data_IF_787563742809
#
_entry.id   IF_787563742809
#
_cell.length_a   1.000
_cell.length_b   1.000
_cell.length_c   1.000
_cell.angle_alpha   90.00
_cell.angle_beta   90.00
_cell.angle_gamma   90.00
#
_symmetry.space_group_name_H-M   'P 1'
#
loop_
_entity.id
_entity.type
_entity.pdbx_description
1 polymer ?
#
# COMPACT_ATOMS: atom_id res chain seq x y z
N UNK A 1 14.85 0.30 -26.91
CA UNK A 1 15.40 0.91 -28.22
C UNK A 1 17.30 0.32 -27.99
N UNK A 2 17.90 0.06 -27.36
CA UNK A 2 18.81 -0.27 -26.79
C UNK A 2 18.95 -1.84 -27.15
N UNK A 3 17.85 -2.52 -26.39
CA UNK A 3 17.54 -4.14 -26.41
C UNK A 3 17.07 -4.53 -27.97
N UNK A 4 16.69 -3.63 -28.70
CA UNK A 4 15.87 -4.00 -29.83
C UNK A 4 17.83 -4.45 -30.52
N UNK A 5 18.49 -3.31 -30.76
CA UNK A 5 19.93 -3.53 -31.17
C UNK A 5 20.94 -4.70 -30.76
N UNK A 6 20.44 -5.03 -29.78
CA UNK A 6 21.18 -5.55 -28.93
C UNK A 6 20.41 -7.52 -29.35
N UNK A 7 19.03 -7.52 -29.49
CA UNK A 7 18.59 -8.48 -30.24
C UNK A 7 19.28 -8.70 -31.70
N UNK A 8 18.93 -8.08 -32.65
CA UNK A 8 19.22 -7.93 -33.69
C UNK A 8 20.60 -7.89 -34.69
N UNK A 9 21.54 -7.43 -33.75
CA UNK A 9 23.12 -6.85 -34.54
C UNK A 9 23.52 -7.81 -34.82
N UNK A 10 23.39 -9.24 -34.79
CA UNK A 10 24.11 -10.52 -35.49
C UNK A 10 22.92 -10.58 -36.53
N UNK A 11 22.20 -10.76 -37.04
CA UNK A 11 21.30 -10.36 -38.19
C UNK A 11 21.60 -9.39 -39.06
N UNK A 12 21.48 -8.22 -38.65
CA UNK A 12 21.58 -6.99 -39.41
C UNK A 12 22.37 -6.13 -39.46
N UNK A 13 23.50 -6.06 -38.32
CA UNK A 13 24.91 -5.40 -37.46
C UNK A 13 23.78 -4.25 -37.40
N UNK A 14 24.31 -3.07 -36.32
CA UNK A 14 24.60 -1.99 -35.45
C UNK A 14 24.43 -0.63 -36.37
N UNK A 15 25.23 -0.48 -37.15
CA UNK A 15 24.94 0.27 -38.53
C UNK A 15 23.92 0.87 -39.19
N UNK A 16 23.40 -0.80 -39.84
CA UNK A 16 21.92 -0.51 -40.56
C UNK A 16 20.48 -0.51 -39.28
N UNK A 17 20.43 -0.72 -38.21
CA UNK A 17 19.56 -0.39 -37.22
C UNK A 17 19.75 0.70 -37.06
N UNK A 18 20.84 1.27 -36.40
CA UNK A 18 20.96 2.62 -35.90
C UNK A 18 20.58 3.67 -37.13
N UNK A 19 20.61 3.41 -38.51
CA UNK A 19 19.99 4.50 -39.64
C UNK A 19 18.34 4.43 -40.01
N UNK A 20 18.05 2.84 -39.62
CA UNK A 20 16.23 2.87 -39.44
C UNK A 20 15.77 3.87 -38.24
N UNK A 21 16.32 3.70 -36.79
CA UNK A 21 16.20 4.12 -35.90
C UNK A 21 16.51 5.35 -35.41
N UNK A 22 17.12 6.51 -36.10
CA UNK A 22 17.75 7.55 -36.60
C UNK A 22 18.50 8.08 -34.84
N UNK A 23 18.89 6.90 -34.90
CA UNK A 23 20.15 7.18 -33.41
C UNK A 23 21.76 6.98 -33.99
N UNK A 24 22.67 7.35 -33.46
CA UNK A 24 24.18 7.35 -33.49
C UNK A 24 24.50 6.14 -33.36
N UNK A 25 25.63 5.19 -34.10
CA UNK A 25 26.12 3.99 -33.81
C UNK A 25 26.79 4.43 -32.46
N UNK A 26 27.56 5.54 -32.31
CA UNK A 26 28.45 6.07 -30.97
C UNK A 26 27.70 6.07 -29.62
N UNK A 27 26.43 6.25 -29.80
CA UNK A 27 25.45 5.87 -28.55
C UNK A 27 25.13 4.29 -28.39
N UNK A 28 25.37 3.22 -29.20
CA UNK A 28 25.10 2.22 -28.48
C UNK A 28 26.71 1.66 -28.29
N UNK A 29 27.91 2.25 -28.96
CA UNK A 29 29.17 1.86 -28.51
C UNK A 29 29.09 2.67 -27.18
N UNK A 30 29.43 3.39 -27.04
CA UNK A 30 29.21 3.88 -25.77
C UNK A 30 28.13 3.37 -24.62
N UNK A 31 27.36 2.98 -24.60
CA UNK A 31 26.14 1.75 -23.78
C UNK A 31 27.10 0.51 -23.55
N UNK A 32 27.25 -0.03 -24.52
CA UNK A 32 28.19 -1.54 -24.39
C UNK A 32 29.46 -1.05 -23.59
N UNK A 33 30.08 0.01 -23.86
CA UNK A 33 31.37 0.45 -22.82
C UNK A 33 30.65 0.89 -21.53
N UNK A 34 29.65 1.23 -21.26
CA UNK A 34 29.45 1.51 -20.32
C UNK A 34 28.83 0.13 -19.02
N UNK A 35 28.41 -0.91 -19.88
CA UNK A 35 27.75 -2.01 -19.23
C UNK A 35 29.06 -3.11 -19.03
N UNK A 36 30.20 -2.63 -19.90
CA UNK A 36 31.51 -3.90 -20.15
C UNK A 36 32.31 -2.90 -19.12
N UNK A 37 32.48 -1.54 -18.57
CA UNK A 37 33.40 -0.92 -17.69
C UNK A 37 32.26 -0.45 -16.99
N UNK A 38 32.18 -0.75 -15.49
CA UNK A 38 31.69 -0.21 -14.50
C UNK A 38 32.10 1.18 -14.37
N UNK A 39 33.49 1.64 -13.73
CA UNK A 39 33.66 3.15 -14.05
C UNK A 39 33.56 4.20 -15.43
N UNK A 40 33.29 3.37 -16.08
CA UNK A 40 32.36 4.39 -16.99
C UNK A 40 30.87 4.92 -16.67
N UNK A 41 30.42 3.91 -15.74
CA UNK A 41 28.80 4.39 -15.00
C UNK A 41 28.96 5.55 -14.63
N UNK A 42 27.81 6.26 -15.39
CA UNK A 42 27.27 7.55 -13.64
C UNK A 42 27.09 6.95 -12.69
N UNK A 43 28.28 8.29 -11.73
CA UNK A 43 28.28 7.95 -10.43
C UNK A 43 26.56 7.45 -9.76
N UNK A 44 25.56 8.60 -10.54
CA UNK A 44 24.14 7.57 -9.80
C UNK A 44 23.87 6.42 -9.63
N UNK A 45 24.25 5.40 -11.25
CA UNK A 45 24.39 4.02 -11.72
C UNK A 45 25.17 3.23 -10.45
N UNK A 46 26.75 4.06 -10.65
CA UNK A 46 27.14 3.39 -9.34
C UNK A 46 26.91 3.57 -8.06
N UNK A 47 25.89 4.45 -7.45
CA UNK A 47 25.36 4.28 -5.95
C UNK A 47 24.25 3.42 -5.98
N UNK A 48 23.33 3.68 -6.94
CA UNK A 48 21.75 2.50 -7.18
C UNK A 48 22.58 1.09 -7.22
N UNK A 49 23.78 0.79 -7.80
CA UNK A 49 24.29 -0.58 -7.46
C UNK A 49 24.31 -1.28 -6.54
N UNK A 50 25.24 -0.22 -6.18
CA UNK A 50 25.61 -1.03 -4.40
C UNK A 50 24.01 -0.63 -3.44
N UNK A 51 23.65 0.28 -3.41
CA UNK A 51 22.39 0.25 -2.63
C UNK A 51 21.11 -0.92 -3.04
N UNK A 52 21.15 -1.16 -4.39
CA UNK A 52 20.47 -2.30 -4.58
C UNK A 52 20.78 -3.82 -4.02
N UNK A 53 22.24 -3.72 -4.01
CA UNK A 53 22.52 -4.68 -3.35
C UNK A 53 22.63 -5.36 -1.84
N UNK A 54 22.18 -4.14 -1.19
CA UNK A 54 22.10 -3.35 0.27
C UNK A 54 20.71 -3.90 0.42
N UNK A 55 19.60 -3.31 -0.73
CA UNK A 55 18.00 -3.37 -0.60
C UNK A 55 18.21 -5.17 -0.62
N UNK A 56 18.44 -5.70 -1.26
CA UNK A 56 18.54 -7.06 -1.59
C UNK A 56 18.81 -8.11 -0.38
N UNK A 57 19.95 -7.51 0.54
CA UNK A 57 19.83 -8.34 1.68
C UNK A 57 19.36 -7.90 2.71
N UNK A 58 19.05 -7.02 3.27
CA UNK A 58 17.84 -6.63 3.71
C UNK A 58 17.11 -7.01 3.82
N UNK A 59 16.11 -7.54 2.32
CA UNK A 59 15.02 -8.01 2.11
C UNK A 59 14.58 -9.85 2.32
N UNK A 60 16.47 -10.09 1.80
CA UNK A 60 16.27 -11.71 2.14
C UNK A 60 16.93 -12.27 3.63
N UNK A 61 17.73 -10.92 4.28
CA UNK A 61 17.14 -11.55 5.81
C UNK A 61 15.89 -11.21 7.12
N UNK A 62 15.39 -10.93 6.42
CA UNK A 62 14.02 -10.06 6.71
C UNK A 62 13.42 -11.04 6.02
N UNK A 63 13.51 -12.57 5.77
CA UNK A 63 12.16 -13.08 4.81
C UNK A 63 11.42 -13.23 3.72
N UNK A 64 12.01 -11.84 2.98
CA UNK A 64 11.19 -11.38 1.62
C UNK A 64 9.85 -10.33 2.58
N UNK A 65 9.80 -10.57 3.75
CA UNK A 65 8.51 -10.10 4.65
C UNK A 65 8.55 -8.02 4.36
N UNK A 66 9.39 -7.92 3.49
CA UNK A 66 9.65 -6.18 4.43
C UNK A 66 9.45 -5.78 2.86
N UNK A 67 8.31 -4.55 2.82
CA UNK A 67 8.21 -3.53 1.65
C UNK A 67 8.93 -2.48 2.21
N UNK A 68 8.83 -1.80 0.77
CA UNK A 68 9.98 -0.59 0.66
C UNK A 68 9.92 0.07 1.96
N UNK A 69 8.91 0.78 2.82
CA UNK A 69 8.94 1.33 4.22
C UNK A 69 9.81 0.80 5.30
N UNK A 70 9.85 -0.50 5.12
CA UNK A 70 10.79 -1.71 5.94
C UNK A 70 12.03 -1.47 5.77
N UNK A 71 12.46 -1.75 4.84
CA UNK A 71 13.68 -1.80 4.03
C UNK A 71 14.38 -0.66 3.97
N UNK A 72 13.21 0.65 4.11
CA UNK A 72 14.01 2.33 3.95
C UNK A 72 14.55 2.10 5.79
N UNK A 73 13.63 1.79 6.41
CA UNK A 73 13.94 2.38 7.81
C UNK A 73 14.86 1.19 8.14
N UNK A 74 15.24 -0.09 7.98
CA UNK A 74 16.47 -0.96 8.53
C UNK A 74 17.56 -0.49 7.57
N UNK A 75 17.73 0.36 6.48
CA UNK A 75 18.72 0.80 5.98
C UNK A 75 19.31 2.27 6.77
N UNK A 76 18.38 2.92 7.16
CA UNK A 76 18.50 4.05 7.97
C UNK A 76 19.22 3.63 9.56
N UNK A 77 18.63 2.16 10.31
CA UNK A 77 19.31 1.83 11.33
C UNK A 77 20.70 1.09 11.19
N UNK A 78 21.20 1.14 9.86
CA UNK A 78 22.30 0.52 9.56
C UNK A 78 23.42 1.99 9.20
N UNK A 79 22.67 2.76 9.25
CA UNK A 79 23.48 4.08 9.24
C UNK A 79 23.66 4.45 7.46
N UNK A 80 22.44 4.07 6.51
CA UNK A 80 22.52 3.89 5.29
C UNK A 80 21.27 5.65 5.26
N UNK A 81 21.93 6.67 5.08
CA UNK A 81 21.25 7.56 4.54
C UNK A 81 20.92 7.66 3.26
N UNK A 82 19.61 7.32 2.90
CA UNK A 82 18.63 7.16 1.46
C UNK A 82 17.19 7.29 1.70
N UNK A 83 17.16 8.14 0.40
CA UNK A 83 15.19 8.89 0.09
C UNK A 83 14.57 7.88 -0.33
N UNK A 84 13.48 7.27 0.94
CA UNK A 84 12.47 6.12 0.96
C UNK A 84 11.97 6.20 -0.88
N UNK A 85 11.42 7.08 -1.53
CA UNK A 85 11.35 7.07 -2.89
C UNK A 85 12.97 6.31 -3.96
N UNK A 86 13.96 6.45 -3.14
CA UNK A 86 14.82 5.71 -4.10
C UNK A 86 14.66 4.29 -3.72
N UNK A 87 14.88 3.92 -2.14
CA UNK A 87 14.25 2.14 -1.87
C UNK A 87 12.68 1.87 -2.67
N UNK A 88 11.65 2.70 -2.45
CA UNK A 88 10.80 2.39 -3.65
C UNK A 88 11.48 2.10 -5.14
N UNK A 89 11.98 3.26 -5.77
CA UNK A 89 12.02 2.65 -7.45
C UNK A 89 12.97 1.72 -7.38
N UNK A 90 14.14 1.31 -6.85
CA UNK A 90 15.10 0.10 -6.86
C UNK A 90 14.62 -1.39 -6.58
N UNK A 91 13.45 -1.19 -5.50
CA UNK A 91 12.98 -2.41 -5.42
C UNK A 91 11.84 -3.01 -6.34
N UNK A 92 10.88 -1.32 -6.69
CA UNK A 92 10.31 -1.89 -7.79
C UNK A 92 11.20 -2.54 -9.61
N UNK A 93 12.48 -1.92 -9.66
CA UNK A 93 13.43 -2.28 -10.54
C UNK A 93 13.72 -3.40 -10.80
N UNK A 94 14.11 -4.46 -8.99
CA UNK A 94 14.68 -5.68 -8.58
C UNK A 94 12.73 -6.29 -8.51
N UNK A 95 11.96 -6.19 -8.60
CA UNK A 95 10.93 -6.64 -8.31
C UNK A 95 10.46 -7.21 -6.92
N UNK A 96 11.22 -6.70 -6.54
CA UNK A 96 10.88 -7.12 -4.88
C UNK A 96 9.73 -6.33 -4.50
N UNK A 97 9.10 -7.10 -3.99
CA UNK A 97 7.48 -6.44 -3.05
C UNK A 97 7.69 -7.39 -1.57
N UNK A 98 7.02 -6.99 -0.87
CA UNK A 98 7.47 -7.05 0.94
C UNK A 98 5.72 -8.03 0.86
N UNK A 99 5.84 -9.16 1.37
CA UNK A 99 4.76 -9.77 1.76
C UNK A 99 3.73 -8.75 2.72
N UNK A 100 2.47 -9.03 1.87
CA UNK A 100 0.82 -8.25 2.26
C UNK A 100 0.29 -9.26 3.06
N UNK A 101 0.01 -9.16 4.73
CA UNK A 101 -0.87 -10.04 5.51
C UNK A 101 -2.16 -9.71 5.31
N UNK A 102 -2.64 -10.76 5.22
CA UNK A 102 -4.21 -10.61 4.86
C UNK A 102 -4.47 -10.70 3.51
N UNK A 103 -5.70 -11.91 2.89
CA UNK A 103 -6.80 -11.54 1.86
C UNK A 103 -7.66 -10.42 2.21
N UNK A 104 -7.70 -9.76 1.05
CA UNK A 104 -9.12 -8.72 1.53
C UNK A 104 -9.80 -9.47 1.47
N UNK A 105 -11.01 -9.73 3.12
CA UNK A 105 -11.91 -10.21 3.33
C UNK A 105 -12.70 -9.63 2.87
N UNK A 106 -13.42 -9.59 1.91
CA UNK A 106 -14.97 -8.54 1.30
C UNK A 106 -16.28 -9.06 2.22
N UNK A 107 -16.01 -8.44 3.70
CA UNK A 107 -17.86 -9.00 4.24
C UNK A 107 -18.77 -8.82 3.58
N UNK A 108 -18.54 -7.49 2.34
CA UNK A 108 -20.06 -7.18 2.36
C UNK A 108 -19.55 -6.61 0.51
N UNK A 109 -20.81 -7.63 -0.52
CA UNK A 109 -20.62 -7.46 -1.45
C UNK A 109 -22.00 -6.42 -1.59
N UNK A 110 -21.66 -5.75 -2.12
CA UNK A 110 -23.05 -4.49 -2.09
C UNK A 110 -24.02 -4.74 -3.38
N UNK A 111 -25.17 -5.08 -3.17
CA UNK A 111 -26.27 -4.96 -4.53
C UNK A 111 -26.35 -4.01 -5.00
N UNK A 112 -25.81 -3.10 -6.44
CA UNK A 112 -26.04 -2.38 -6.93
C UNK A 112 -27.39 -1.55 -6.91
N UNK A 113 -28.52 -2.71 -7.00
CA UNK A 113 -29.82 -2.78 -7.72
C UNK A 113 -30.99 -2.63 -6.65
N UNK A 114 -29.78 -2.61 -5.01
CA UNK A 114 -31.23 -2.83 -4.15
C UNK A 114 -31.68 -1.24 -4.03
N UNK A 115 -32.78 -0.93 -3.46
CA UNK A 115 -32.84 0.59 -2.98
C UNK A 115 -31.79 0.99 -1.84
N UNK A 116 -30.98 1.94 -2.18
CA UNK A 116 -30.22 2.86 -1.32
C UNK A 116 -31.01 4.04 -0.43
N UNK A 117 -31.29 3.85 0.40
CA UNK A 117 -31.53 4.73 1.79
C UNK A 117 -31.17 6.18 1.64
N UNK A 118 -31.98 7.08 1.25
CA UNK A 118 -31.73 8.62 1.31
C UNK A 118 -30.73 8.83 2.47
N UNK A 119 -29.56 9.44 2.04
CA UNK A 119 -28.48 9.83 2.86
C UNK A 119 -29.19 11.57 3.54
N UNK A 120 -30.41 10.98 4.81
CA UNK A 120 -30.82 11.98 5.42
C UNK A 120 -29.58 13.62 6.06
N UNK A 121 -28.62 13.04 5.84
CA UNK A 121 -27.76 14.22 6.73
C UNK A 121 -26.81 14.56 6.02
N UNK A 122 -26.44 14.18 4.68
CA UNK A 122 -25.59 14.43 3.46
C UNK A 122 -24.34 14.16 4.07
N UNK A 123 -23.84 12.90 4.87
CA UNK A 123 -22.77 12.82 5.00
C UNK A 123 -22.03 14.05 6.31
N UNK A 124 -22.83 15.03 6.76
CA UNK A 124 -22.57 15.42 8.04
C UNK A 124 -22.78 15.05 9.26
N UNK A 125 -21.85 14.84 9.75
CA UNK A 125 -22.04 14.08 11.03
C UNK A 125 -21.17 15.08 12.00
N UNK A 126 -21.76 16.17 11.98
CA UNK A 126 -21.43 17.32 13.11
C UNK A 126 -23.20 17.93 13.21
N UNK A 127 -23.39 17.50 14.60
CA UNK A 127 -24.52 18.27 15.39
C UNK A 127 -24.31 19.42 15.59
N UNK A 128 -25.57 20.56 16.05
CA UNK A 128 -24.71 22.10 16.73
C UNK A 128 -25.02 22.04 18.26
N UNK A 129 -25.68 20.43 18.68
CA UNK A 129 -26.46 20.31 20.11
C UNK A 129 -26.19 18.95 20.33
N UNK A 130 -26.06 18.36 21.68
CA UNK A 130 -25.83 17.08 21.57
C UNK A 130 -27.26 16.38 21.97
N UNK A 131 -27.76 15.28 21.43
CA UNK A 131 -28.72 14.44 21.14
C UNK A 131 -29.74 14.78 19.84
N UNK A 132 -28.93 15.10 18.80
CA UNK A 132 -29.30 15.90 17.56
C UNK A 132 -29.35 14.62 16.36
N UNK A 133 -28.09 14.37 16.33
CA UNK A 133 -27.22 13.46 15.66
C UNK A 133 -26.37 12.43 16.69
N UNK A 134 -27.09 11.04 16.15
CA UNK A 134 -26.44 9.77 16.85
C UNK A 134 -26.03 9.03 15.70
N UNK A 135 -24.82 8.45 15.64
CA UNK A 135 -24.15 7.35 14.94
C UNK A 135 -23.74 6.02 15.65
N UNK A 136 -24.51 4.48 14.78
CA UNK A 136 -23.99 3.47 15.55
C UNK A 136 -23.03 2.68 14.57
N UNK A 137 -22.26 2.05 14.95
CA UNK A 137 -21.45 0.55 14.50
C UNK A 137 -21.45 -0.37 15.24
N UNK A 138 -20.82 -1.35 14.75
CA UNK A 138 -20.53 -2.44 15.29
C UNK A 138 -19.56 -3.10 14.89
N UNK A 139 -18.50 -3.74 15.57
CA UNK A 139 -17.17 -4.07 15.62
C UNK A 139 -16.98 -5.05 16.05
N UNK A 140 -15.79 -5.78 15.57
CA UNK A 140 -15.56 -7.14 15.81
C UNK A 140 -14.18 -7.08 17.28
N UNK A 141 -14.65 -7.64 18.60
CA UNK A 141 -13.45 -7.18 19.66
C UNK A 141 -13.30 -8.77 19.65
N UNK A 142 -11.38 -8.71 19.65
CA UNK A 142 -10.82 -10.06 19.82
C UNK A 142 -10.84 -10.42 21.49
N UNK A 143 -10.92 -11.93 22.03
CA UNK A 143 -11.27 -12.24 23.13
C UNK A 143 -10.47 -13.35 23.08
N UNK A 144 -9.82 -14.02 24.41
CA UNK A 144 -9.32 -15.53 24.70
C UNK A 144 -9.75 -16.29 24.09
N UNK A 145 -10.90 -16.37 23.41
CA UNK A 145 -12.11 -17.16 22.94
C UNK A 145 -12.30 -17.43 22.19
N UNK A 146 -12.21 -16.16 21.36
CA UNK A 146 -12.38 -16.00 19.59
C UNK A 146 -12.69 -14.54 19.70
N UNK A 147 -13.91 -14.22 19.37
CA UNK A 147 -14.15 -12.48 19.15
C UNK A 147 -15.80 -12.62 19.23
N UNK A 148 -16.30 -10.98 19.52
CA UNK A 148 -17.47 -10.83 20.28
C UNK A 148 -17.57 -10.06 19.23
N UNK A 149 -19.13 -9.60 18.93
CA UNK A 149 -19.27 -8.27 18.79
C UNK A 149 -19.50 -7.04 19.65
N UNK A 150 -19.62 -6.12 19.14
CA UNK A 150 -19.70 -4.93 19.76
C UNK A 150 -20.21 -3.71 18.92
N UNK A 151 -21.39 -3.23 19.74
CA UNK A 151 -22.35 -2.18 19.06
C UNK A 151 -21.87 -0.73 19.94
N UNK A 152 -21.73 0.42 19.44
CA UNK A 152 -21.64 1.74 20.07
C UNK A 152 -22.55 2.62 19.43
N UNK A 153 -23.31 3.24 20.01
CA UNK A 153 -23.72 4.94 20.17
C UNK A 153 -23.05 5.70 20.31
N UNK A 154 -22.63 6.42 19.39
CA UNK A 154 -21.87 7.76 19.84
C UNK A 154 -22.61 9.18 19.14
N UNK A 155 -22.83 9.86 20.28
CA UNK A 155 -22.97 11.29 20.09
C UNK A 155 -22.45 12.12 19.36
N UNK A 156 -22.58 12.97 17.79
CA UNK A 156 -21.62 13.62 16.98
C UNK A 156 -21.15 14.37 17.53
N UNK A 157 -22.28 15.42 18.75
CA UNK A 157 -21.66 16.48 19.28
C UNK A 157 -20.44 16.71 20.05
N UNK A 158 -20.60 15.68 21.24
CA UNK A 158 -20.23 15.48 22.68
C UNK A 158 -19.07 14.15 22.24
N UNK A 159 -19.07 13.41 20.77
CA UNK A 159 -18.61 12.41 21.00
C UNK A 159 -18.08 11.22 22.20
N UNK A 160 -19.53 11.14 22.81
CA UNK A 160 -19.59 10.27 23.86
C UNK A 160 -19.92 9.20 23.23
N UNK A 161 -19.69 8.05 23.73
CA UNK A 161 -20.54 6.74 23.81
C UNK A 161 -22.06 6.91 24.50
N UNK A 162 -22.94 6.85 24.13
CA UNK A 162 -23.90 7.09 24.89
C UNK A 162 -24.93 5.60 24.87
N UNK A 163 -24.40 4.68 24.32
CA UNK A 163 -24.72 3.26 24.30
C UNK A 163 -23.85 2.62 23.65
N UNK A 164 -24.19 1.39 24.46
CA UNK A 164 -23.36 0.40 23.98
C UNK A 164 -23.77 -1.34 24.12
N UNK A 165 -23.53 -2.18 23.14
CA UNK A 165 -23.93 -3.59 23.97
C UNK A 165 -22.84 -4.67 23.36
N UNK A 166 -22.90 -6.34 24.16
CA UNK A 166 -21.92 -7.23 23.11
C UNK A 166 -22.84 -8.04 22.83
N UNK A 167 -22.17 -8.71 21.74
CA UNK A 167 -22.99 -9.91 21.75
C UNK A 167 -22.00 -10.99 21.14
N UNK A 168 -22.41 -12.63 21.12
CA UNK A 168 -21.81 -13.38 20.59
C UNK A 168 -22.12 -13.77 19.15
N UNK A 169 -23.49 -13.14 18.47
CA UNK A 169 -23.94 -13.56 17.23
C UNK A 169 -24.06 -11.77 16.37
N UNK A 170 -23.83 -11.68 15.46
CA UNK A 170 -24.35 -10.34 14.58
C UNK A 170 -25.99 -10.86 14.35
N UNK A 171 -26.46 -10.50 15.35
CA UNK A 171 -28.34 -10.34 14.84
C UNK A 171 -28.28 -8.91 15.20
N UNK A 172 -29.66 -8.31 14.53
CA UNK A 172 -30.13 -6.97 14.69
C UNK A 172 -30.53 -6.70 15.84
N UNK A 173 -30.86 -7.43 17.08
CA UNK A 173 -31.33 -7.41 18.27
C UNK A 173 -30.53 -6.44 19.56
N UNK A 174 -29.05 -6.92 19.21
CA UNK A 174 -28.14 -6.16 19.95
C UNK A 174 -27.69 -4.78 19.43
N UNK A 175 -27.67 -4.51 18.42
CA UNK A 175 -27.64 -3.22 17.91
C UNK A 175 -28.63 -2.39 18.26
N UNK A 176 -30.48 -2.47 18.09
CA UNK A 176 -31.04 -2.03 18.76
C UNK A 176 -31.21 -1.96 20.07
N UNK A 177 -30.96 -2.88 21.02
CA UNK A 177 -30.70 -2.29 22.34
C UNK A 177 -29.69 -1.76 22.82
N UNK A 178 -28.99 -1.13 22.03
CA UNK A 178 -27.20 -0.27 21.92
C UNK A 178 -28.23 0.81 21.72
N UNK A 179 -29.32 0.98 21.06
CA UNK A 179 -29.71 2.15 20.59
C UNK A 179 -30.85 3.03 21.69
N UNK A 180 -31.47 2.05 22.36
CA UNK A 180 -32.29 2.20 23.17
C UNK A 180 -32.22 2.67 24.45
N UNK A 181 -30.31 2.27 24.84
CA UNK A 181 -30.11 2.87 26.07
C UNK A 181 -29.73 4.62 26.53
N UNK A 182 -29.37 5.29 24.91
CA UNK A 182 -29.81 6.37 25.23
C UNK A 182 -31.12 7.25 25.15
N UNK A 183 -32.19 6.27 25.35
CA UNK A 183 -33.58 7.08 25.46
C UNK A 183 -34.26 6.75 26.78
N UNK A 184 -33.64 5.97 27.53
CA UNK A 184 -33.58 5.79 28.82
C UNK A 184 -32.87 6.61 30.11
N UNK A 185 -31.46 7.25 29.57
CA UNK A 185 -30.83 8.31 30.52
C UNK A 185 -31.47 9.60 30.88
#
# INVERSE_FOLDING_TARGET
>A
MIAFIDDHRGAYGVEPICRVLPIAPSTDHEHVAKQANRERRSERARRDEALAADIRRVFAENFGVYDARKVWRQLWREGCAVARRTVERLMRTMGLQGAVRGKPVRTTIGDKTAHCPLDRVNRQFQAPAPNMLRVSDFTYVATWQGFVYVAFVIDTFARRIVGWRVSRTAHAGFVLDALEQPLHD
#
